data_IF_687625743433
#
_entry.id   IF_687625743433
#
_cell.length_a   1.000
_cell.length_b   1.000
_cell.length_c   1.000
_cell.angle_alpha   90.00
_cell.angle_beta   90.00
_cell.angle_gamma   90.00
#
_symmetry.space_group_name_H-M   'P 1'
#
loop_
_entity.id
_entity.type
_entity.pdbx_description
1 polymer ?
#
# COMPACT_ATOMS: atom_id res chain seq x y z
N UNK A 1 11.12 -24.25 -8.62
CA UNK A 1 10.50 -23.07 -8.21
C UNK A 1 11.23 -22.53 -7.45
N UNK A 2 11.98 -21.45 -6.70
CA UNK A 2 12.37 -20.77 -5.90
C UNK A 2 11.33 -20.00 -5.13
N UNK A 3 11.04 -19.97 -3.85
CA UNK A 3 10.06 -19.35 -3.69
C UNK A 3 10.79 -17.74 -2.98
N UNK A 4 9.97 -16.63 -3.96
CA UNK A 4 10.54 -15.40 -3.53
C UNK A 4 9.51 -14.84 -2.25
N UNK A 5 10.03 -14.47 -1.10
CA UNK A 5 9.72 -13.82 0.21
C UNK A 5 9.59 -12.29 -0.25
N UNK A 6 8.69 -11.07 -0.22
CA UNK A 6 8.27 -10.02 -0.35
C UNK A 6 8.05 -9.55 1.24
N UNK A 7 8.60 -8.69 1.63
CA UNK A 7 8.30 -8.04 3.08
C UNK A 7 7.74 -6.91 2.44
N UNK A 8 6.23 -6.67 2.91
CA UNK A 8 5.23 -5.73 2.97
C UNK A 8 5.12 -5.08 4.13
N UNK A 9 5.41 -3.71 4.04
CA UNK A 9 5.05 -3.13 5.33
C UNK A 9 4.56 -1.88 5.18
N UNK A 10 2.62 -1.98 5.92
CA UNK A 10 1.59 -0.90 5.92
C UNK A 10 1.88 -0.19 6.47
N UNK A 11 1.46 1.37 5.72
CA UNK A 11 1.08 2.53 6.43
C UNK A 11 -0.34 2.84 6.24
N UNK A 12 -1.34 2.59 7.61
CA UNK A 12 -2.34 2.87 7.67
C UNK A 12 -2.93 4.05 8.83
N UNK A 13 -1.79 4.56 9.49
CA UNK A 13 -2.42 5.69 10.40
C UNK A 13 -2.56 6.96 9.67
N UNK A 14 -3.70 7.55 10.28
CA UNK A 14 -3.88 8.95 9.81
C UNK A 14 -4.19 9.41 11.28
N UNK A 15 -4.16 11.12 11.12
CA UNK A 15 -4.16 12.17 11.98
C UNK A 15 -5.69 12.02 12.66
N UNK A 16 -6.51 11.51 11.99
CA UNK A 16 -7.56 11.50 12.44
C UNK A 16 -8.34 10.32 13.32
N UNK A 17 -7.21 9.36 13.44
CA UNK A 17 -7.80 8.27 14.45
C UNK A 17 -7.40 8.16 15.86
N UNK A 18 -7.72 7.63 17.15
CA UNK A 18 -7.39 7.63 18.04
C UNK A 18 -6.02 7.50 18.72
N UNK A 19 -4.90 7.14 17.70
CA UNK A 19 -3.45 6.62 18.06
C UNK A 19 -2.73 8.09 17.30
N UNK A 20 -3.37 9.42 17.24
CA UNK A 20 -3.35 10.78 15.82
C UNK A 20 -1.71 11.08 16.77
N UNK A 21 -2.03 11.21 18.41
CA UNK A 21 -1.22 11.78 19.14
C UNK A 21 0.63 10.85 18.59
N UNK A 22 0.15 9.51 18.84
CA UNK A 22 1.76 9.15 18.40
C UNK A 22 2.05 8.92 17.02
N UNK A 23 0.88 8.86 15.96
CA UNK A 23 1.46 9.08 14.29
C UNK A 23 2.23 10.73 14.80
N UNK A 24 1.58 11.69 15.19
CA UNK A 24 2.28 12.86 14.99
C UNK A 24 3.34 13.21 15.77
N UNK A 25 3.75 12.26 16.58
CA UNK A 25 4.89 12.35 17.06
C UNK A 25 6.26 11.32 16.17
N UNK A 26 5.63 10.36 15.75
CA UNK A 26 6.28 9.99 14.56
C UNK A 26 6.84 10.47 13.41
N UNK A 27 5.72 11.32 12.83
CA UNK A 27 6.05 12.44 12.03
C UNK A 27 7.53 13.28 12.46
N UNK A 28 7.21 14.47 13.39
CA UNK A 28 8.00 15.25 14.20
C UNK A 28 9.19 14.79 14.02
N UNK A 29 10.11 16.36 13.42
CA UNK A 29 11.83 16.40 13.67
C UNK A 29 12.57 16.10 11.97
N UNK A 30 11.36 16.33 10.83
CA UNK A 30 12.08 15.92 10.39
C UNK A 30 12.55 15.09 9.83
N UNK A 31 13.99 15.39 9.19
CA UNK A 31 15.16 13.75 8.98
C UNK A 31 15.66 12.78 10.31
N UNK A 32 15.40 13.29 11.16
CA UNK A 32 15.49 12.66 12.94
C UNK A 32 14.10 12.36 13.16
N UNK A 33 13.05 12.29 12.57
CA UNK A 33 11.84 11.96 13.05
C UNK A 33 11.98 10.35 13.05
N UNK A 34 10.91 9.43 14.23
CA UNK A 34 10.89 8.74 14.10
C UNK A 34 10.79 7.43 13.06
N UNK A 35 9.98 8.04 11.80
CA UNK A 35 9.97 7.70 10.65
C UNK A 35 10.99 7.47 9.54
N UNK A 36 11.67 9.05 9.92
CA UNK A 36 12.85 8.55 9.06
C UNK A 36 14.17 7.96 9.75
N UNK A 37 14.06 7.69 10.89
CA UNK A 37 14.79 6.78 11.19
C UNK A 37 14.43 5.29 11.10
N UNK A 38 13.24 5.21 10.96
CA UNK A 38 13.14 3.77 10.87
C UNK A 38 13.76 3.42 9.34
N UNK A 39 13.15 4.06 8.46
CA UNK A 39 13.45 4.00 6.74
C UNK A 39 15.01 4.10 6.39
N UNK A 40 15.44 4.93 7.26
CA UNK A 40 17.19 4.65 7.37
C UNK A 40 17.56 3.41 7.59
N UNK A 41 17.20 2.47 8.45
CA UNK A 41 17.39 1.23 9.03
C UNK A 41 17.32 0.25 7.87
N UNK A 42 16.50 0.29 6.96
CA UNK A 42 16.67 -0.84 5.66
C UNK A 42 17.38 0.23 4.99
N UNK A 43 17.56 0.91 4.23
CA UNK A 43 18.73 1.71 3.49
C UNK A 43 20.23 1.36 3.71
N UNK A 44 20.57 1.32 5.40
CA UNK A 44 21.69 1.13 6.18
C UNK A 44 22.29 -0.44 5.54
N UNK A 45 20.87 -0.89 6.39
CA UNK A 45 21.30 -2.60 5.89
C UNK A 45 21.02 -3.48 4.55
N UNK A 46 20.79 -2.45 3.58
CA UNK A 46 20.33 -2.81 1.55
C UNK A 46 19.42 -3.68 2.36
N UNK A 47 18.26 -3.46 2.97
CA UNK A 47 17.31 -4.31 2.93
C UNK A 47 16.45 -4.00 2.14
N UNK A 48 15.79 -4.63 0.91
CA UNK A 48 14.97 -4.59 0.11
C UNK A 48 13.71 -4.84 0.79
N UNK A 49 12.73 -3.46 0.71
CA UNK A 49 10.69 -3.83 1.33
C UNK A 49 10.07 -2.94 0.58
N UNK A 50 9.04 -3.60 0.29
CA UNK A 50 7.73 -3.30 0.10
C UNK A 50 6.71 -2.05 0.55
N UNK A 51 6.59 -1.26 0.09
CA UNK A 51 5.73 -0.06 0.95
C UNK A 51 4.60 0.27 0.70
N UNK A 52 3.30 -0.34 1.40
CA UNK A 52 1.99 -0.05 0.84
C UNK A 52 1.20 1.14 1.63
N UNK A 53 1.37 2.17 1.23
CA UNK A 53 1.21 3.51 2.16
C UNK A 53 -0.42 4.43 1.26
N UNK A 54 -1.14 4.05 1.96
CA UNK A 54 -2.93 4.84 2.02
C UNK A 54 -2.49 5.87 1.82
N UNK A 55 -3.48 6.79 0.62
CA UNK A 55 -3.37 7.95 0.52
C UNK A 55 -3.54 8.92 1.49
N UNK A 56 -4.27 8.86 2.75
CA UNK A 56 -4.59 9.99 3.72
C UNK A 56 -3.69 9.79 4.71
N UNK A 57 -2.93 8.38 4.77
CA UNK A 57 -1.50 8.54 5.39
C UNK A 57 -0.32 9.07 4.70
N UNK A 58 -0.59 9.08 3.31
CA UNK A 58 0.71 9.96 2.42
C UNK A 58 0.19 11.32 2.70
N UNK A 59 -0.74 11.66 2.88
CA UNK A 59 -1.33 13.06 2.53
C UNK A 59 -0.39 13.79 4.25
N UNK A 60 -0.57 13.13 4.98
CA UNK A 60 -0.32 13.45 6.45
C UNK A 60 1.65 13.40 6.51
N UNK A 61 2.47 12.38 5.83
CA UNK A 61 3.30 12.42 5.54
C UNK A 61 3.96 13.48 4.73
N UNK A 62 3.02 13.72 3.81
CA UNK A 62 3.77 15.16 3.07
C UNK A 62 3.72 16.73 3.65
N UNK A 63 2.36 16.66 4.71
CA UNK A 63 2.39 17.69 5.06
C UNK A 63 3.19 17.77 6.54
N UNK A 64 3.55 16.95 6.97
CA UNK A 64 4.16 17.03 8.15
C UNK A 64 5.63 16.50 8.34
N UNK A 65 5.65 15.55 7.30
CA UNK A 65 7.04 15.42 7.07
C UNK A 65 7.45 14.94 5.66
N UNK A 66 7.97 15.40 5.21
CA UNK A 66 8.01 15.33 3.50
C UNK A 66 9.37 14.89 3.21
N UNK A 67 10.40 15.05 4.55
CA UNK A 67 11.79 14.28 4.05
C UNK A 67 11.46 12.81 3.68
N UNK A 68 9.93 12.36 4.63
CA UNK A 68 10.40 10.92 4.15
C UNK A 68 9.99 10.13 2.99
N UNK A 69 9.27 10.98 2.53
CA UNK A 69 8.64 10.95 0.52
C UNK A 69 10.26 10.82 0.05
N UNK A 70 11.03 12.02 0.25
CA UNK A 70 12.45 12.43 -0.75
C UNK A 70 13.15 10.85 -0.03
N UNK A 71 13.32 10.36 1.05
CA UNK A 71 14.19 9.52 1.49
C UNK A 71 13.80 8.16 1.00
N UNK A 72 12.13 7.87 0.30
CA UNK A 72 11.75 7.24 -0.36
C UNK A 72 12.10 7.02 -1.84
N UNK A 73 12.02 8.04 -2.65
CA UNK A 73 12.20 8.02 -3.72
C UNK A 73 14.27 7.83 -4.06
N UNK A 74 14.35 8.74 -3.59
CA UNK A 74 16.03 8.43 -3.36
C UNK A 74 16.72 7.43 -3.61
N UNK A 75 15.80 6.38 -3.03
CA UNK A 75 16.39 4.65 -2.46
C UNK A 75 15.41 4.02 -2.88
N UNK A 76 15.03 3.85 -4.36
CA UNK A 76 14.04 3.50 -5.15
C UNK A 76 14.93 1.89 -5.47
N UNK A 77 16.04 1.51 -5.23
CA UNK A 77 16.85 0.61 -4.93
C UNK A 77 16.21 -0.63 -3.53
N UNK A 78 16.00 0.16 -3.01
CA UNK A 78 15.56 -0.39 -1.10
C UNK A 78 14.31 -0.42 -1.35
N UNK A 79 13.17 0.82 -1.83
CA UNK A 79 11.77 1.15 -1.35
C UNK A 79 11.23 0.56 -3.00
N UNK A 80 10.38 -0.56 -2.55
CA UNK A 80 9.39 -0.72 -3.82
C UNK A 80 8.05 -0.12 -3.16
N UNK A 81 7.01 0.71 -3.93
CA UNK A 81 5.85 1.70 -3.60
C UNK A 81 4.90 0.52 -4.36
N UNK A 82 3.86 0.17 -3.60
CA UNK A 82 2.11 -0.36 -3.73
C UNK A 82 0.94 0.29 -3.82
N UNK A 83 0.80 0.00 -4.81
CA UNK A 83 -1.18 0.89 -5.03
C UNK A 83 -1.60 0.34 -3.77
N UNK A 84 -2.37 1.51 -2.97
CA UNK A 84 -3.52 1.27 -1.68
C UNK A 84 -4.44 2.38 -1.89
N UNK A 85 -5.66 2.25 -1.46
CA UNK A 85 -6.83 3.09 -1.57
C UNK A 85 -6.67 4.43 -0.97
N UNK A 86 -7.50 5.21 -0.81
CA UNK A 86 -7.34 6.39 -0.41
C UNK A 86 -7.33 6.36 0.99
N UNK A 87 -8.45 5.53 1.50
CA UNK A 87 -8.90 5.14 2.98
C UNK A 87 -8.87 3.76 3.40
N UNK A 88 -8.19 3.17 4.84
CA UNK A 88 -8.02 2.29 5.44
C UNK A 88 -9.36 1.91 5.52
N UNK A 89 -10.49 1.52 4.70
CA UNK A 89 -11.79 1.64 5.20
C UNK A 89 -12.12 0.28 4.47
N UNK A 90 -12.65 -1.05 5.08
CA UNK A 90 -13.11 -2.45 4.64
C UNK A 90 -14.10 -2.30 3.53
N UNK A 91 -13.99 -2.76 2.59
CA UNK A 91 -14.71 -1.77 1.13
C UNK A 91 -15.82 -3.02 0.68
N UNK A 92 -15.85 -4.20 1.54
CA UNK A 92 -16.40 -5.16 0.90
C UNK A 92 -17.91 -5.17 0.85
N UNK A 93 -18.90 -3.74 1.90
CA UNK A 93 -19.91 -2.93 2.16
C UNK A 93 -19.76 -2.15 1.03
N UNK A 94 -19.39 -1.47 0.77
CA UNK A 94 -19.44 -0.45 -0.47
C UNK A 94 -19.98 -0.66 -1.94
N UNK A 95 -20.65 0.25 -2.11
CA UNK A 95 -21.02 0.25 -3.56
C UNK A 95 -19.26 0.11 -4.43
N UNK A 96 -20.05 -0.51 -5.85
CA UNK A 96 -18.83 -0.13 -7.02
C UNK A 96 -18.84 1.01 -6.95
N UNK A 97 -19.29 2.47 -7.11
CA UNK A 97 -19.45 3.93 -7.68
C UNK A 97 -17.61 3.97 -6.08
N UNK A 98 -18.31 4.10 -4.80
CA UNK A 98 -17.46 4.19 -3.82
C UNK A 98 -15.70 3.46 -3.52
N UNK A 99 -16.01 2.24 -3.95
CA UNK A 99 -15.02 1.55 -4.08
C UNK A 99 -14.30 1.79 -4.72
N UNK A 100 -14.40 2.24 -6.44
CA UNK A 100 -13.44 2.52 -7.53
C UNK A 100 -12.72 4.00 -7.28
N UNK A 101 -13.77 5.17 -6.58
CA UNK A 101 -13.31 6.47 -6.12
C UNK A 101 -12.78 6.32 -5.51
N UNK A 102 -12.49 5.59 -4.35
CA UNK A 102 -11.38 5.03 -3.25
C UNK A 102 -10.32 4.88 -3.83
N UNK A 103 -10.08 3.51 -4.49
CA UNK A 103 -9.00 3.32 -5.47
C UNK A 103 -7.88 4.48 -6.26
N UNK A 104 -9.02 5.21 -6.92
CA UNK A 104 -8.60 5.76 -8.02
C UNK A 104 -8.15 7.07 -6.87
N UNK A 105 -8.52 7.38 -6.11
CA UNK A 105 -8.19 8.73 -5.32
C UNK A 105 -6.71 8.50 -4.73
N UNK A 106 -6.37 6.93 -3.85
CA UNK A 106 -5.26 6.61 -3.99
C UNK A 106 -4.37 6.46 -4.75
N UNK A 107 -4.42 5.91 -5.74
CA UNK A 107 -3.48 5.93 -6.98
C UNK A 107 -3.17 6.79 -7.28
N UNK A 108 -3.99 7.64 -7.59
CA UNK A 108 -4.19 9.42 -8.13
C UNK A 108 -2.69 10.24 -7.06
N UNK A 109 -3.18 9.71 -4.97
CA UNK A 109 -1.87 10.20 -4.56
C UNK A 109 -0.97 9.58 -4.11
N UNK A 110 -0.44 8.29 -4.41
CA UNK A 110 0.52 7.60 -4.61
C UNK A 110 1.67 7.66 -5.63
N UNK A 111 0.81 8.36 -6.92
CA UNK A 111 1.57 8.40 -8.23
C UNK A 111 2.19 9.96 -8.56
N UNK A 112 1.44 10.98 -7.24
CA UNK A 112 1.84 11.69 -7.34
C UNK A 112 3.07 12.68 -6.77
N UNK A 113 3.41 11.55 -5.55
CA UNK A 113 4.58 11.67 -4.54
C UNK A 113 5.62 10.63 -5.18
N UNK A 114 5.30 9.46 -5.53
CA UNK A 114 6.14 8.64 -5.85
C UNK A 114 6.47 8.36 -7.71
N UNK A 115 8.04 8.67 -7.51
CA UNK A 115 8.41 8.53 -9.62
C UNK A 115 8.57 6.96 -9.66
N UNK A 116 8.54 6.32 -9.09
CA UNK A 116 8.34 4.48 -9.50
C UNK A 116 7.15 3.61 -8.35
N UNK A 117 6.39 3.23 -9.17
CA UNK A 117 5.36 2.56 -8.00
C UNK A 117 4.99 1.52 -9.14
N UNK A 118 4.72 0.27 -8.61
CA UNK A 118 4.77 -1.02 -9.31
C UNK A 118 2.92 -1.08 -8.80
N UNK A 119 2.65 -1.55 -10.56
CA UNK A 119 1.10 -1.73 -10.49
C UNK A 119 0.37 -2.92 -9.52
N UNK A 120 0.71 -3.32 -8.20
CA UNK A 120 0.07 -3.64 -7.44
C UNK A 120 -0.26 -3.83 -6.39
N UNK A 121 -1.79 -3.69 -6.43
CA UNK A 121 -2.25 -3.74 -5.30
C UNK A 121 -2.55 -4.29 -4.21
N UNK A 122 -2.69 -3.71 -2.73
CA UNK A 122 -2.49 -4.36 -1.08
C UNK A 122 -3.75 -4.14 -0.85
N UNK A 123 -5.36 -4.20 -1.00
CA UNK A 123 -6.62 -4.31 -0.14
C UNK A 123 -6.17 -4.15 1.14
N UNK A 124 -7.06 -3.36 1.99
CA UNK A 124 -7.20 -3.35 3.57
C UNK A 124 -7.85 -4.49 3.81
N UNK A 125 -6.97 -4.87 5.07
CA UNK A 125 -6.94 -6.36 5.46
C UNK A 125 -6.86 -7.65 4.58
N UNK A 126 -6.20 -7.25 3.90
CA UNK A 126 -6.42 -7.99 2.65
C UNK A 126 -7.36 -8.57 2.03
N UNK A 127 -9.23 -8.18 2.45
CA UNK A 127 -10.28 -7.87 2.32
C UNK A 127 -10.65 -7.30 1.16
N UNK A 128 -10.89 -8.35 0.16
CA UNK A 128 -11.85 -7.58 -1.72
C UNK A 128 -12.67 -8.83 -2.36
N UNK A 129 -13.88 -8.42 -2.97
CA UNK A 129 -14.63 -9.50 -3.48
C UNK A 129 -14.22 -9.84 -4.64
N UNK A 130 -14.58 -10.34 -5.39
CA UNK A 130 -14.61 -11.41 -6.82
C UNK A 130 -14.76 -9.76 -7.46
N UNK A 131 -16.32 -9.18 -7.24
CA UNK A 131 -16.59 -8.00 -7.99
C UNK A 131 -15.21 -7.07 -7.61
N UNK A 132 -15.00 -6.56 -7.42
CA UNK A 132 -14.17 -5.31 -6.87
C UNK A 132 -12.98 -5.91 -7.65
N UNK A 133 -12.21 -7.46 -7.49
CA UNK A 133 -10.91 -7.60 -8.56
C UNK A 133 -11.08 -7.31 -9.50
N UNK A 134 -12.42 -7.59 -10.12
CA UNK A 134 -13.11 -7.55 -11.48
C UNK A 134 -12.88 -5.70 -11.91
N UNK A 135 -13.33 -5.02 -10.88
CA UNK A 135 -13.21 -3.66 -11.41
C UNK A 135 -11.59 -2.99 -11.37
N UNK A 136 -10.91 -3.70 -10.35
CA UNK A 136 -9.32 -2.93 -10.18
C UNK A 136 -8.33 -3.69 -11.57
N UNK A 137 -8.63 -4.44 -12.48
CA UNK A 137 -8.50 -5.23 -13.61
C UNK A 137 -8.40 -4.81 -14.49
N UNK A 138 -10.04 -4.06 -14.47
CA UNK A 138 -10.02 -2.61 -15.56
C UNK A 138 -9.62 -1.69 -15.35
N UNK A 139 -9.04 -1.22 -14.43
CA UNK A 139 -8.50 -0.36 -13.77
C UNK A 139 -6.41 -0.50 -14.20
N UNK A 140 -6.43 -1.65 -14.92
CA UNK A 140 -5.00 -1.90 -15.24
C UNK A 140 -4.08 -2.14 -14.54
N UNK A 141 -4.55 -2.85 -12.88
CA UNK A 141 -3.86 -3.32 -11.77
C UNK A 141 -3.09 -4.84 -12.61
N UNK A 142 -2.16 -4.83 -12.17
CA UNK A 142 -1.58 -6.04 -12.73
C UNK A 142 -1.42 -7.20 -11.96
N UNK A 143 -1.51 -7.29 -10.69
CA UNK A 143 -1.28 -8.55 -9.31
C UNK A 143 -2.62 -7.48 -8.27
N UNK A 144 -2.56 -8.41 -7.51
CA UNK A 144 -3.40 -8.15 -6.05
C UNK A 144 -2.97 -9.28 -5.22
N UNK A 145 -2.59 -8.71 -3.68
CA UNK A 145 -2.16 -9.40 -2.75
C UNK A 145 -3.63 -9.84 -2.24
N UNK A 146 -3.31 -11.12 -1.71
CA UNK A 146 -4.63 -11.41 -1.21
C UNK A 146 -4.32 -12.43 -0.55
N UNK A 147 -4.88 -12.51 1.07
CA UNK A 147 -4.82 -13.61 1.96
C UNK A 147 -5.68 -15.10 1.09
N UNK A 148 -4.66 -16.09 1.09
CA UNK A 148 -4.80 -17.40 0.81
C UNK A 148 -5.84 -18.06 1.45
N UNK A 149 -5.73 -18.22 2.73
CA UNK A 149 -6.51 -18.38 3.64
C UNK A 149 -8.20 -18.31 3.16
N UNK A 150 -8.80 -17.25 2.76
CA UNK A 150 -10.04 -16.36 2.68
C UNK A 150 -10.83 -17.08 1.31
N UNK A 151 -9.42 -17.00 0.29
CA UNK A 151 -9.62 -17.26 -0.97
C UNK A 151 -9.84 -18.64 -1.17
N UNK A 152 -9.10 -19.63 -0.81
CA UNK A 152 -8.85 -20.90 -1.00
C UNK A 152 -10.56 -21.98 -1.81
N UNK A 153 -11.31 -21.46 -1.89
CA UNK A 153 -12.72 -22.50 -1.73
C UNK A 153 -12.73 -21.43 -3.72
N UNK A 154 -12.67 -20.53 -3.27
CA UNK A 154 -12.98 -19.39 -4.80
C UNK A 154 -11.78 -19.65 -5.62
N UNK A 155 -10.82 -19.90 -5.36
CA UNK A 155 -9.43 -20.01 -6.47
C UNK A 155 -9.69 -21.14 -7.07
N UNK A 156 -9.72 -21.91 -6.31
CA UNK A 156 -10.08 -23.75 -6.72
C UNK A 156 -11.36 -23.81 -7.90
N UNK A 157 -12.34 -22.83 -8.16
CA UNK A 157 -13.34 -22.69 -8.66
C UNK A 157 -13.79 -22.29 -9.33
N UNK A 158 -12.56 -20.96 -9.96
CA UNK A 158 -12.50 -19.87 -10.96
C UNK A 158 -10.92 -19.80 -11.06
N UNK A 159 -10.64 -20.30 -12.54
CA UNK A 159 -9.52 -20.05 -13.10
C UNK A 159 -9.54 -18.42 -13.68
N UNK A 160 -9.39 -17.40 -12.56
CA UNK A 160 -9.45 -16.23 -13.15
C UNK A 160 -7.98 -15.48 -13.61
N UNK A 161 -7.66 -15.84 -14.78
CA UNK A 161 -6.48 -15.38 -15.10
C UNK A 161 -6.17 -13.93 -15.09
N UNK A 162 -5.87 -13.83 -13.41
CA UNK A 162 -4.76 -12.66 -12.96
C UNK A 162 -3.35 -13.06 -13.65
N UNK A 163 -2.51 -12.28 -14.00
CA UNK A 163 -1.56 -13.14 -14.79
C UNK A 163 -0.46 -13.37 -13.30
N UNK A 164 -0.82 -12.45 -12.49
CA UNK A 164 0.10 -12.90 -11.53
C UNK A 164 -0.25 -12.81 -10.18
N UNK A 165 -1.09 -13.59 -9.22
CA UNK A 165 -1.62 -13.89 -7.93
C UNK A 165 -0.15 -14.58 -6.95
N UNK A 166 0.41 -13.10 -5.89
CA UNK A 166 1.33 -13.06 -5.52
C UNK A 166 0.91 -13.35 -4.11
N UNK A 167 1.28 -14.54 -3.68
CA UNK A 167 0.83 -15.23 -2.31
C UNK A 167 1.66 -14.71 -1.09
N UNK A 168 1.24 -14.10 -0.44
CA UNK A 168 2.08 -13.66 1.18
C UNK A 168 1.69 -14.85 2.31
#
# INVERSE_FOLDING_TARGET
MTKKVVDIVNFNADASCLSSSIWMEALQGGTNSKICQWLSLFVRNKKKITLGIIGSTLADIKKYNPDAINIINDKKDVFEIILRPWSHDISLYRTDSLFIYNVELGIKSIKSEFESVSNYYLAPEFMITSRQIELIVKMGIEAIFINPERYQNDIKKRIIPIPHLVYG
#
